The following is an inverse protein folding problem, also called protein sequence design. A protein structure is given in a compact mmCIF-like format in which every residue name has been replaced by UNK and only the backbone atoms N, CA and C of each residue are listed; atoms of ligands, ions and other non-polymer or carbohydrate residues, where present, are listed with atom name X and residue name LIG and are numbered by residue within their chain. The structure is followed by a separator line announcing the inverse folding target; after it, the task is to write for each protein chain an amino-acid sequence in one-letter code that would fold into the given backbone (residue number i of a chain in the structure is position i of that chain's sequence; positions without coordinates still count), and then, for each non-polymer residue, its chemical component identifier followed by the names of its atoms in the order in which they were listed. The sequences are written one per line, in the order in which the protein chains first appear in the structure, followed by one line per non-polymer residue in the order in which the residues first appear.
data_IF_728237781246
#
_entry.id   IF_728237781246
#
_cell.length_a   1.000
_cell.length_b   1.000
_cell.length_c   1.000
_cell.angle_alpha   90.00
_cell.angle_beta   90.00
_cell.angle_gamma   90.00
#
_symmetry.space_group_name_H-M   'P 1'
#
loop_
_entity.id
_entity.type
_entity.pdbx_description
1 polymer ?
#
# COMPACT_ATOMS: atom_id res chain seq x y z
N UNK A 1 7.97 -6.54 -19.64
CA UNK A 1 9.11 -4.66 -20.40
C UNK A 1 10.14 -5.53 -21.18
N UNK A 2 10.49 -5.57 -22.26
CA UNK A 2 11.58 -5.51 -22.85
C UNK A 2 13.11 -4.64 -22.58
N UNK A 3 14.16 -5.12 -23.10
CA UNK A 3 15.77 -4.93 -22.47
C UNK A 3 15.61 -3.25 -23.08
N UNK A 4 14.60 -2.64 -23.71
CA UNK A 4 14.33 -1.37 -24.51
C UNK A 4 13.22 -0.64 -24.08
N UNK A 5 12.63 -1.35 -22.49
CA UNK A 5 11.47 -0.45 -22.13
C UNK A 5 10.44 -0.92 -22.52
N UNK A 6 10.00 -1.89 -23.32
CA UNK A 6 8.44 -1.71 -24.12
C UNK A 6 8.05 -2.78 -23.01
N UNK A 7 6.65 -2.55 -23.53
CA UNK A 7 5.65 -3.64 -23.37
C UNK A 7 5.73 -4.20 -23.89
N UNK A 8 5.41 -6.07 -23.74
CA UNK A 8 4.81 -6.87 -24.41
C UNK A 8 3.97 -7.32 -23.56
N UNK A 9 2.60 -8.11 -24.16
CA UNK A 9 1.91 -9.14 -23.95
C UNK A 9 2.84 -9.87 -22.63
N UNK A 10 2.38 -10.57 -21.76
CA UNK A 10 2.32 -12.20 -20.67
C UNK A 10 1.80 -13.19 -21.66
N UNK A 11 1.53 -13.77 -22.15
CA UNK A 11 0.83 -15.43 -22.87
C UNK A 11 0.67 -15.22 -21.36
N UNK A 12 -1.37 -15.58 -21.09
CA UNK A 12 -1.06 -15.62 -20.19
C UNK A 12 -1.85 -14.69 -19.33
N UNK A 13 -1.58 -13.23 -19.81
CA UNK A 13 -1.96 -12.19 -18.76
C UNK A 13 -2.92 -11.77 -18.50
N UNK A 14 -3.83 -12.29 -19.66
CA UNK A 14 -5.73 -11.76 -19.03
C UNK A 14 -6.02 -13.25 -18.03
N UNK A 15 -6.54 -13.40 -17.02
CA UNK A 15 -7.23 -14.37 -16.15
C UNK A 15 -8.46 -14.19 -16.13
N UNK A 16 -9.47 -15.10 -16.19
CA UNK A 16 -11.09 -14.44 -15.93
C UNK A 16 -10.86 -15.29 -14.14
N UNK A 17 -11.57 -14.00 -13.80
CA UNK A 17 -12.53 -13.98 -12.30
C UNK A 17 -13.57 -15.10 -12.25
N UNK A 18 -13.88 -15.41 -10.71
CA UNK A 18 -15.44 -15.92 -11.05
C UNK A 18 -16.62 -15.49 -11.59
N UNK A 19 -17.47 -15.68 -12.54
CA UNK A 19 -18.60 -15.36 -12.27
C UNK A 19 -19.08 -13.99 -11.72
N UNK A 20 -19.75 -13.27 -12.14
CA UNK A 20 -20.25 -11.94 -11.05
C UNK A 20 -19.21 -11.20 -10.19
N UNK A 21 -18.07 -11.65 -10.21
CA UNK A 21 -16.85 -11.04 -9.65
C UNK A 21 -16.44 -9.67 -10.31
N UNK A 22 -16.29 -8.44 -9.74
CA UNK A 22 -15.64 -7.39 -10.23
C UNK A 22 -14.68 -6.88 -9.64
N UNK A 23 -13.67 -6.71 -9.93
CA UNK A 23 -12.26 -6.69 -9.63
C UNK A 23 -12.26 -5.40 -9.13
N UNK A 24 -11.52 -4.75 -7.94
CA UNK A 24 -11.51 -3.43 -7.50
C UNK A 24 -9.84 -3.42 -7.03
N UNK A 25 -10.00 -3.87 -5.87
CA UNK A 25 -8.26 -3.63 -5.50
C UNK A 25 -6.91 -5.01 -5.57
N UNK A 26 -6.07 -4.45 -5.49
CA UNK A 26 -5.22 -5.87 -5.99
C UNK A 26 -4.28 -6.06 -4.62
N UNK A 27 -2.97 -6.26 -4.42
CA UNK A 27 -1.96 -6.81 -4.66
C UNK A 27 -1.19 -7.62 -4.36
N UNK A 28 0.18 -7.89 -4.62
CA UNK A 28 1.07 -9.49 -4.61
C UNK A 28 1.77 -9.60 -3.27
N UNK A 29 1.81 -11.14 -3.58
CA UNK A 29 2.72 -11.61 -2.16
C UNK A 29 3.89 -12.47 -2.69
N UNK A 30 4.86 -12.66 -1.96
CA UNK A 30 5.72 -14.24 -2.38
C UNK A 30 6.18 -14.53 -1.07
N UNK A 31 5.44 -15.85 -0.84
CA UNK A 31 5.74 -16.60 0.29
C UNK A 31 7.36 -16.77 0.90
N UNK A 32 7.20 -16.29 1.69
CA UNK A 32 8.86 -16.35 2.71
C UNK A 32 9.07 -17.92 2.87
N UNK A 33 7.96 -18.59 3.00
CA UNK A 33 8.13 -19.65 3.79
C UNK A 33 8.35 -20.79 2.55
N UNK A 34 7.81 -20.72 1.06
CA UNK A 34 7.45 -21.45 -0.42
C UNK A 34 8.06 -20.75 -0.98
N UNK A 35 8.65 -19.82 -1.02
CA UNK A 35 8.89 -19.36 -2.64
C UNK A 35 8.19 -18.54 -3.47
N UNK A 36 6.51 -19.13 -3.09
CA UNK A 36 4.99 -19.23 -4.45
C UNK A 36 4.73 -17.99 -4.23
N UNK A 37 4.49 -17.21 -5.34
CA UNK A 37 3.93 -15.67 -5.45
C UNK A 37 2.01 -15.87 -6.38
N UNK A 38 1.90 -15.12 -5.29
CA UNK A 38 0.67 -14.95 -5.02
C UNK A 38 -0.17 -13.47 -5.82
N UNK A 39 -1.50 -13.83 -6.33
CA UNK A 39 -2.40 -12.09 -6.59
C UNK A 39 -3.38 -12.20 -5.62
N UNK A 40 -3.79 -11.07 -4.73
CA UNK A 40 -5.04 -10.93 -3.89
C UNK A 40 -5.68 -10.18 -4.65
N UNK A 41 -6.79 -10.13 -5.10
CA UNK A 41 -7.54 -9.53 -5.73
C UNK A 41 -8.86 -9.00 -4.80
N UNK A 42 -9.65 -8.03 -4.68
CA UNK A 42 -10.79 -7.82 -4.03
C UNK A 42 -12.21 -7.00 -4.78
N UNK A 43 -13.23 -6.95 -4.65
CA UNK A 43 -14.35 -6.64 -4.52
C UNK A 43 -14.93 -5.79 -3.74
N UNK A 44 -15.96 -5.05 -4.13
CA UNK A 44 -16.99 -4.07 -3.28
C UNK A 44 -17.19 -4.60 -1.81
N UNK A 45 -17.89 -6.09 -2.05
CA UNK A 45 -18.72 -7.20 -1.16
C UNK A 45 -18.01 -7.48 -0.25
N UNK A 46 -16.37 -7.22 0.08
CA UNK A 46 -15.16 -7.17 1.50
C UNK A 46 -14.71 -9.03 0.55
N UNK A 47 -15.29 -9.57 -0.33
CA UNK A 47 -14.55 -10.63 -1.34
C UNK A 47 -13.27 -10.45 -1.45
N UNK A 48 -12.03 -11.21 -0.80
CA UNK A 48 -10.84 -11.23 -1.52
C UNK A 48 -10.73 -12.41 -2.08
N UNK A 49 -10.13 -12.67 -2.93
CA UNK A 49 -9.14 -13.90 -3.60
C UNK A 49 -8.16 -13.81 -4.20
N UNK A 50 -7.40 -15.12 -3.44
CA UNK A 50 -5.91 -15.01 -3.32
C UNK A 50 -5.61 -16.17 -4.38
N UNK A 51 -5.07 -16.00 -5.57
CA UNK A 51 -4.62 -16.81 -6.95
C UNK A 51 -3.36 -17.39 -6.51
N UNK A 52 -2.64 -18.48 -6.65
CA UNK A 52 -1.09 -18.51 -7.21
C UNK A 52 -0.58 -18.66 -7.99
N UNK A 53 0.56 -17.89 -8.33
CA UNK A 53 0.65 -17.30 -10.17
C UNK A 53 1.66 -18.84 -10.05
N UNK A 54 1.80 -19.12 -11.46
CA UNK A 54 2.19 -20.35 -11.96
C UNK A 54 2.71 -20.07 -13.44
N UNK A 55 4.00 -20.13 -14.00
CA UNK A 55 4.14 -20.01 -15.26
C UNK A 55 4.61 -21.68 -15.97
N UNK A 56 3.65 -22.06 -17.36
CA UNK A 56 4.21 -23.25 -18.30
C UNK A 56 5.40 -22.98 -18.56
N UNK A 57 5.70 -24.51 -19.03
CA UNK A 57 7.49 -24.25 -19.84
C UNK A 57 7.36 -23.59 -20.49
N UNK A 58 6.67 -22.99 -21.34
CA UNK A 58 6.53 -22.13 -22.40
C UNK A 58 6.15 -20.42 -22.36
N UNK A 59 6.02 -20.54 -20.56
CA UNK A 59 6.01 -19.12 -20.15
C UNK A 59 5.12 -18.52 -20.10
N UNK A 60 3.84 -19.16 -20.12
CA UNK A 60 2.38 -18.82 -20.30
C UNK A 60 2.10 -18.70 -18.49
N UNK A 61 1.40 -17.36 -18.34
CA UNK A 61 0.89 -17.33 -16.82
C UNK A 61 -0.20 -18.00 -16.45
N UNK A 62 -0.48 -18.87 -15.26
CA UNK A 62 -1.56 -19.17 -14.96
C UNK A 62 -1.68 -19.42 -13.64
N UNK A 63 -2.89 -19.13 -13.21
CA UNK A 63 -3.68 -19.31 -11.98
C UNK A 63 -4.43 -19.56 -11.60
N UNK A 64 -4.41 -19.92 -10.21
CA UNK A 64 -4.82 -20.87 -9.47
C UNK A 64 -5.52 -20.36 -8.20
N UNK A 65 -6.73 -20.56 -7.86
CA UNK A 65 -7.42 -20.01 -6.63
C UNK A 65 -7.44 -20.61 -5.72
N UNK A 66 -6.29 -19.97 -4.62
CA UNK A 66 -6.45 -21.40 -3.20
C UNK A 66 -6.41 -20.76 -2.21
N UNK A 67 -7.49 -19.70 -1.75
CA UNK A 67 -8.29 -19.40 -0.86
C UNK A 67 -9.20 -17.98 -1.47
N UNK A 68 -10.30 -17.90 -0.62
CA UNK A 68 -11.59 -16.82 -0.62
C UNK A 68 -12.08 -16.73 1.28
N UNK A 69 -12.18 -15.25 0.78
CA UNK A 69 -12.23 -14.87 2.43
C UNK A 69 -12.89 -13.12 2.31
N UNK A 70 -13.60 -13.27 3.61
CA UNK A 70 -14.08 -12.30 3.98
C UNK A 70 -12.92 -11.30 4.46
N UNK A 71 -13.02 -10.02 3.75
CA UNK A 71 -12.15 -9.12 4.66
C UNK A 71 -12.78 -8.59 5.54
N UNK A 72 -12.02 -7.42 6.62
CA UNK A 72 -12.68 -6.77 7.22
C UNK A 72 -13.96 -7.56 8.23
N UNK A 73 -14.86 -6.68 8.13
CA UNK A 73 -16.35 -7.08 8.81
C UNK A 73 -17.68 -6.96 7.89
N UNK A 74 -16.88 -7.07 6.32
CA UNK A 74 -17.58 -7.40 4.99
C UNK A 74 -18.22 -5.87 4.53
N UNK A 75 -18.10 -4.64 5.02
CA UNK A 75 -17.66 -2.98 4.25
C UNK A 75 -17.24 -3.19 2.75
N UNK A 76 -16.84 -2.07 2.14
CA UNK A 76 -15.87 -2.02 1.12
C UNK A 76 -14.47 -2.01 1.42
N UNK A 77 -13.81 -2.62 0.54
CA UNK A 77 -12.98 -2.98 0.54
C UNK A 77 -11.57 -2.47 -0.23
N UNK A 78 -10.80 -1.86 -0.63
CA UNK A 78 -10.27 -1.90 -1.91
C UNK A 78 -8.21 -1.58 -1.23
N UNK A 79 -7.69 -0.67 -0.52
CA UNK A 79 -6.46 -0.89 -0.77
C UNK A 79 -5.54 -2.57 0.20
N UNK A 80 -5.03 -2.34 0.11
CA UNK A 80 -3.98 -3.40 0.41
C UNK A 80 -2.52 -3.79 0.10
N UNK A 81 -1.94 -4.18 1.05
CA UNK A 81 -0.56 -4.45 0.99
C UNK A 81 0.14 -5.72 1.37
N UNK A 82 1.16 -6.54 1.32
CA UNK A 82 1.98 -7.50 1.89
C UNK A 82 2.87 -7.32 2.70
N UNK A 83 3.42 -7.99 3.58
CA UNK A 83 4.67 -7.90 4.36
C UNK A 83 4.85 -9.17 4.18
N UNK A 84 5.75 -9.35 2.93
CA UNK A 84 6.51 -10.77 2.77
C UNK A 84 7.36 -10.97 3.61
N UNK A 85 8.18 -10.42 4.77
CA UNK A 85 8.75 -11.15 5.68
C UNK A 85 8.02 -11.25 6.79
N UNK A 86 7.19 -10.68 7.25
CA UNK A 86 6.36 -11.35 8.34
C UNK A 86 5.29 -12.60 7.81
N UNK A 87 4.90 -12.37 6.39
CA UNK A 87 3.78 -13.26 5.89
C UNK A 87 2.36 -12.80 6.68
N UNK A 88 1.88 -11.24 6.09
CA UNK A 88 1.31 -10.34 6.57
C UNK A 88 0.06 -10.28 5.51
N UNK A 89 -0.88 -9.75 5.18
CA UNK A 89 -1.64 -8.49 4.27
C UNK A 89 -2.45 -8.07 5.27
N UNK A 90 -1.74 -6.73 4.55
CA UNK A 90 -2.69 -5.39 5.60
C UNK A 90 -4.02 -5.02 4.55
N UNK A 91 -5.20 -4.71 4.71
CA UNK A 91 -5.87 -3.82 4.53
C UNK A 91 -6.84 -2.66 4.74
N UNK A 92 -7.15 -2.19 3.72
CA UNK A 92 -8.21 -1.46 4.01
C UNK A 92 -9.90 -1.34 3.94
N UNK A 93 -10.80 -1.62 5.31
CA UNK A 93 -11.97 -1.65 4.74
C UNK A 93 -12.44 -0.30 4.68
N UNK A 94 -12.84 0.44 3.62
CA UNK A 94 -13.13 1.76 3.21
C UNK A 94 -14.35 2.53 4.64
N UNK A 95 -15.32 2.16 4.71
CA UNK A 95 -15.90 2.94 6.17
C UNK A 95 -15.79 2.26 7.35
N UNK A 96 -14.66 1.59 7.61
CA UNK A 96 -14.81 1.16 9.11
C UNK A 96 -13.29 0.85 9.20
N UNK A 97 -12.56 0.64 8.86
CA UNK A 97 -10.98 0.09 9.35
C UNK A 97 -9.88 -0.37 8.82
N UNK A 98 -8.81 -0.44 9.17
CA UNK A 98 -7.59 -0.98 8.69
C UNK A 98 -7.39 -2.57 9.69
N UNK A 99 -7.58 -3.55 8.79
CA UNK A 99 -7.02 -4.94 9.00
C UNK A 99 -5.97 -5.38 8.41
N UNK A 100 -5.53 -6.71 9.21
CA UNK A 100 -4.20 -7.32 9.23
C UNK A 100 -5.04 -8.75 8.57
N UNK A 101 -4.31 -9.48 8.12
CA UNK A 101 -4.34 -11.02 8.03
C UNK A 101 -3.37 -11.63 7.75
N UNK A 102 -2.98 -12.83 8.05
CA UNK A 102 -1.99 -13.89 7.58
C UNK A 102 -1.85 -13.56 5.82
N UNK A 103 -0.90 -13.46 5.52
CA UNK A 103 -0.93 -14.16 3.74
C UNK A 103 -0.77 -15.02 3.46
N UNK A 104 -0.53 -16.17 3.96
CA UNK A 104 -0.49 -17.94 3.43
C UNK A 104 -1.70 -18.23 2.88
N UNK A 105 -1.79 -19.30 2.03
CA UNK A 105 -3.36 -19.68 1.64
C UNK A 105 -4.14 -20.52 2.62
N UNK A 106 -2.97 -21.32 3.26
CA UNK A 106 -3.72 -22.02 4.41
C UNK A 106 -4.21 -21.20 5.26
N UNK A 107 -3.73 -19.80 5.96
CA UNK A 107 -3.99 -18.74 7.08
C UNK A 107 -5.54 -19.10 7.83
N UNK A 108 -5.87 -19.60 8.76
CA UNK A 108 -7.13 -19.20 8.98
C UNK A 108 -6.98 -18.18 10.90
N UNK A 109 -5.97 -17.29 11.19
CA UNK A 109 -6.51 -16.72 11.88
C UNK A 109 -7.27 -15.63 11.60
N UNK A 110 -8.19 -15.15 13.03
CA UNK A 110 -9.04 -14.08 12.77
C UNK A 110 -8.44 -12.80 12.04
N UNK A 111 -9.06 -11.92 11.51
CA UNK A 111 -8.55 -10.10 11.32
C UNK A 111 -8.44 -9.62 12.35
N UNK A 112 -6.78 -9.31 12.20
CA UNK A 112 -6.52 -8.42 13.49
C UNK A 112 -6.92 -6.66 13.32
N UNK A 113 -8.03 -6.34 13.92
CA UNK A 113 -8.30 -5.14 13.69
C UNK A 113 -7.06 -3.93 14.02
N UNK A 114 -6.47 -3.39 13.62
CA UNK A 114 -5.49 -2.21 14.04
C UNK A 114 -5.97 -0.60 14.22
N UNK A 115 -6.48 -0.52 13.08
CA UNK A 115 -7.33 0.65 13.85
C UNK A 115 -8.70 1.07 12.89
N UNK A 116 -9.55 1.66 13.68
CA UNK A 116 -11.14 1.73 13.35
C UNK A 116 -11.69 3.57 13.14
N UNK A 117 -12.54 3.59 12.22
CA UNK A 117 -13.42 4.90 11.90
C UNK A 117 -14.12 5.25 13.11
N UNK A 118 -13.85 6.53 14.16
CA UNK A 118 -14.43 7.02 15.17
C UNK A 118 -13.13 6.33 16.20
N UNK A 119 -12.45 5.51 16.06
CA UNK A 119 -11.23 5.85 17.38
C UNK A 119 -10.56 6.69 17.82
N UNK A 120 -10.81 8.05 16.81
CA UNK A 120 -10.33 8.99 17.06
C UNK A 120 -8.79 9.58 16.43
N UNK A 121 -8.69 8.27 15.40
CA UNK A 121 -7.17 9.23 14.80
C UNK A 121 -7.48 8.52 12.82
N UNK A 122 -8.50 7.57 13.24
CA UNK A 122 -8.97 7.15 11.67
C UNK A 122 -10.24 7.61 11.00
N UNK A 123 -10.09 7.75 9.86
CA UNK A 123 -11.44 8.44 9.14
C UNK A 123 -11.40 8.03 7.99
N UNK A 124 -12.58 7.73 7.58
CA UNK A 124 -12.86 6.77 6.03
C UNK A 124 -12.85 7.99 5.32
N UNK A 125 -12.39 7.45 3.71
CA UNK A 125 -12.15 6.23 3.77
C UNK A 125 -10.89 5.84 3.35
N UNK A 126 -10.76 4.15 4.55
CA UNK A 126 -9.17 3.80 4.68
C UNK A 126 -9.03 3.08 3.06
N UNK A 127 -8.10 4.20 2.56
CA UNK A 127 -7.83 3.66 1.26
C UNK A 127 -6.52 2.96 1.13
N UNK A 128 -5.70 3.62 0.07
CA UNK A 128 -4.26 2.93 -0.13
C UNK A 128 -3.53 2.74 1.05
N UNK A 129 -3.13 1.32 1.27
CA UNK A 129 -2.25 1.00 2.24
C UNK A 129 -1.29 0.59 1.61
N UNK A 130 0.23 1.11 2.44
CA UNK A 130 1.55 0.38 2.08
C UNK A 130 2.82 0.52 3.11
N UNK A 131 3.87 0.05 3.27
CA UNK A 131 4.69 -0.70 4.03
C UNK A 131 6.18 -0.03 3.44
N UNK A 132 6.70 1.06 4.86
CA UNK A 132 8.02 1.08 4.60
C UNK A 132 8.61 0.11 5.41
N UNK A 133 9.83 -0.98 5.00
CA UNK A 133 10.10 -1.64 5.10
C UNK A 133 11.55 -0.89 6.48
N UNK A 134 11.71 -1.94 7.53
CA UNK A 134 13.32 -2.03 8.11
C UNK A 134 14.03 -3.05 8.40
N UNK A 135 15.06 -2.55 9.26
CA UNK A 135 16.33 -3.63 8.88
C UNK A 135 15.90 -5.04 9.60
N UNK A 136 14.88 -5.12 10.01
CA UNK A 136 14.60 -6.68 10.91
C UNK A 136 12.98 -6.47 10.66
N UNK A 137 12.14 -7.37 10.89
CA UNK A 137 10.58 -7.63 11.12
C UNK A 137 10.20 -7.03 12.01
N UNK A 138 10.47 -6.26 13.07
CA UNK A 138 9.28 -5.54 14.10
C UNK A 138 10.09 -3.80 13.66
N UNK A 139 11.03 -3.53 12.43
CA UNK A 139 10.98 -2.58 12.18
C UNK A 139 10.36 -1.90 11.08
N UNK A 140 10.08 -0.30 10.97
CA UNK A 140 9.38 -0.18 9.77
C UNK A 140 7.87 0.26 10.00
N UNK A 141 7.13 0.60 8.83
CA UNK A 141 5.67 1.43 9.09
C UNK A 141 4.60 1.05 8.02
N UNK A 142 3.31 0.79 7.98
CA UNK A 142 2.36 1.12 7.30
C UNK A 142 1.48 2.26 7.56
N UNK A 143 1.86 2.79 6.57
CA UNK A 143 1.31 4.08 5.95
C UNK A 143 -0.26 3.78 5.29
N UNK A 144 -1.28 4.50 5.68
CA UNK A 144 -2.50 4.46 5.44
C UNK A 144 -3.20 5.59 4.64
N UNK A 145 -3.97 5.96 3.57
CA UNK A 145 -4.19 7.07 3.35
C UNK A 145 -5.94 7.31 4.30
N UNK A 146 -6.55 8.19 4.58
CA UNK A 146 -7.41 8.39 5.07
C UNK A 146 -8.06 9.72 4.22
N UNK A 147 -8.96 9.22 3.24
CA UNK A 147 -9.02 9.80 2.33
C UNK A 147 -10.22 10.96 2.28
N UNK A 148 -11.09 10.82 3.28
CA UNK A 148 -12.57 11.41 3.35
C UNK A 148 -11.65 12.64 4.45
N UNK A 149 -10.69 12.56 4.77
CA UNK A 149 -9.74 14.10 5.81
C UNK A 149 -8.22 14.16 5.31
N UNK A 150 -7.91 13.64 3.79
CA UNK A 150 -6.84 14.49 3.20
C UNK A 150 -5.28 14.03 3.83
N UNK A 151 -5.46 13.09 4.40
CA UNK A 151 -4.25 12.88 5.62
C UNK A 151 -3.96 11.47 6.08
N UNK A 152 -2.74 10.92 6.23
CA UNK A 152 -1.87 9.81 5.93
C UNK A 152 -1.66 9.24 7.70
N UNK A 153 -2.57 8.24 8.15
CA UNK A 153 -2.25 7.83 9.55
C UNK A 153 -0.91 6.92 9.11
N UNK A 154 -0.06 6.70 10.05
CA UNK A 154 1.34 5.80 9.94
C UNK A 154 1.25 4.89 11.48
N UNK A 155 1.83 3.76 11.22
CA UNK A 155 1.45 3.19 12.18
C UNK A 155 3.00 2.12 12.21
N UNK A 156 3.35 1.32 13.39
CA UNK A 156 3.86 0.47 13.71
C UNK A 156 4.23 -0.77 12.99
N UNK A 157 5.23 -1.26 11.88
CA UNK A 157 5.11 -2.25 11.01
C UNK A 157 5.28 -3.73 12.33
N UNK A 158 5.49 -3.66 13.40
CA UNK A 158 6.28 -4.23 14.50
C UNK A 158 4.36 -4.13 15.33
N UNK A 159 3.71 -5.48 15.56
CA UNK A 159 2.44 -5.80 15.89
C UNK A 159 2.84 -5.20 17.93
N UNK A 160 1.62 -4.52 18.43
CA UNK A 160 0.62 -4.59 17.57
C UNK A 160 0.06 -3.55 16.44
N UNK A 161 0.77 -3.17 15.70
CA UNK A 161 0.61 -2.09 14.93
C UNK A 161 0.38 -0.63 15.63
N UNK A 162 0.72 0.13 16.94
CA UNK A 162 0.97 1.21 17.26
C UNK A 162 1.05 2.09 16.45
N UNK A 163 -0.08 3.38 16.97
CA UNK A 163 -0.13 3.99 16.00
C UNK A 163 1.22 5.06 16.34
N UNK A 164 1.23 5.79 15.78
CA UNK A 164 2.76 6.32 14.90
C UNK A 164 2.62 8.38 15.07
N UNK A 165 2.10 8.49 14.33
CA UNK A 165 1.41 10.03 13.84
C UNK A 165 0.58 9.98 12.61
N UNK A 166 0.07 11.02 12.47
CA UNK A 166 -0.55 11.41 11.29
C UNK A 166 0.21 12.79 10.71
N UNK A 167 0.10 12.45 8.75
CA UNK A 167 0.25 13.67 8.63
C UNK A 167 -0.62 14.05 7.18
N UNK A 168 -0.27 15.13 6.51
CA UNK A 168 -0.61 15.77 5.63
C UNK A 168 0.02 16.12 4.66
N UNK A 169 0.00 16.42 3.37
CA UNK A 169 0.61 17.10 2.26
C UNK A 169 0.44 18.04 2.11
N UNK A 170 0.78 19.46 2.17
CA UNK A 170 0.47 20.73 1.61
C UNK A 170 1.17 21.43 0.76
N UNK A 171 0.73 22.37 0.10
CA UNK A 171 1.14 23.47 -0.56
C UNK A 171 3.11 23.61 -0.58
N UNK A 172 3.57 23.20 -1.66
CA UNK A 172 5.00 23.51 -1.66
C UNK A 172 5.25 24.71 -0.85
N UNK A 173 6.67 25.41 -0.61
CA UNK A 173 6.96 26.78 -0.27
C UNK A 173 6.90 27.39 -1.41
N UNK A 174 7.81 26.93 -2.40
CA UNK A 174 7.86 27.49 -3.94
C UNK A 174 6.43 27.52 -4.69
N UNK A 175 5.23 27.22 -4.31
CA UNK A 175 4.38 26.99 -4.70
C UNK A 175 4.01 26.35 -6.47
N UNK A 176 4.78 25.12 -6.48
CA UNK A 176 5.18 24.19 -7.45
C UNK A 176 4.49 23.29 -7.59
N UNK A 177 4.34 23.01 -6.44
CA UNK A 177 3.45 21.70 -6.11
C UNK A 177 2.14 22.13 -5.38
N UNK A 178 0.88 22.11 -5.70
CA UNK A 178 -0.35 22.19 -4.28
C UNK A 178 -0.48 21.10 -3.76
N UNK A 179 -1.11 21.18 -2.65
CA UNK A 179 -1.71 20.48 -1.41
C UNK A 179 -2.25 18.62 -1.99
N UNK A 180 -2.26 17.72 -1.35
CA UNK A 180 -3.20 16.83 -1.81
C UNK A 180 -4.28 16.52 -1.23
N UNK A 181 -5.39 16.24 -2.07
CA UNK A 181 -6.71 16.04 -1.60
C UNK A 181 -7.21 14.39 -1.46
N UNK A 182 -8.12 13.70 -1.39
CA UNK A 182 -8.54 12.44 -1.38
C UNK A 182 -7.66 11.43 -1.88
N UNK A 183 -6.43 10.79 -1.43
CA UNK A 183 -6.08 10.05 -1.63
C UNK A 183 -6.50 8.62 -1.81
N UNK A 184 -6.70 8.10 -3.02
CA UNK A 184 -6.94 6.27 -3.17
C UNK A 184 -5.60 5.80 -3.24
N UNK A 185 -4.74 5.68 -3.95
CA UNK A 185 -3.16 4.80 -4.00
C UNK A 185 -2.09 5.92 -3.09
N UNK A 186 -1.36 4.86 -2.66
CA UNK A 186 -0.24 5.42 -2.13
C UNK A 186 1.10 4.38 -1.92
N UNK A 187 2.48 4.62 -2.26
CA UNK A 187 3.36 4.21 -2.00
C UNK A 187 4.34 4.63 -1.75
N UNK A 188 5.37 3.55 -0.61
CA UNK A 188 6.51 4.11 -0.11
C UNK A 188 7.87 3.41 -0.16
N UNK A 189 8.87 3.61 -0.53
CA UNK A 189 10.14 2.95 -0.13
C UNK A 189 11.17 4.00 0.59
N UNK A 190 11.73 2.95 1.51
CA UNK A 190 12.31 3.55 2.39
C UNK A 190 14.13 3.62 1.57
N UNK A 191 14.31 2.77 0.59
CA UNK A 191 15.53 3.35 0.07
C UNK A 191 15.74 3.77 -0.38
N UNK A 192 17.45 4.45 -0.79
CA UNK A 192 17.82 5.77 -1.16
C UNK A 192 17.80 5.45 -2.82
N UNK A 193 16.96 6.87 -3.44
CA UNK A 193 16.75 6.85 -4.89
C UNK A 193 17.74 8.23 -5.40
N UNK A 194 18.89 8.09 -5.65
CA UNK A 194 19.40 9.28 -5.70
C UNK A 194 19.69 10.02 -4.97
N UNK A 195 20.00 11.25 -5.69
CA UNK A 195 20.06 12.54 -4.40
C UNK A 195 18.78 13.43 -4.36
N UNK A 196 18.12 13.10 -5.11
CA UNK A 196 16.74 14.23 -4.61
C UNK A 196 15.78 13.41 -3.94
N UNK A 197 16.34 12.27 -3.54
CA UNK A 197 15.43 11.43 -2.88
C UNK A 197 16.25 10.52 -1.84
N UNK A 198 17.53 10.99 -0.77
CA UNK A 198 18.08 9.79 0.13
C UNK A 198 18.22 9.36 0.85
N UNK A 199 16.26 9.37 1.39
CA UNK A 199 15.98 8.38 2.18
C UNK A 199 14.54 7.89 1.38
N UNK A 200 14.46 7.62 0.40
CA UNK A 200 13.50 7.37 -0.50
C UNK A 200 11.88 8.28 -0.36
N UNK A 201 11.23 7.67 -0.80
CA UNK A 201 10.16 8.41 -1.50
C UNK A 201 8.67 7.99 -0.87
N UNK A 202 7.50 8.95 -0.68
CA UNK A 202 6.39 8.26 -0.82
C UNK A 202 5.75 8.93 -1.65
N UNK A 203 4.65 8.44 -2.25
CA UNK A 203 4.04 8.85 -3.66
C UNK A 203 2.24 8.47 -3.34
N UNK A 204 2.33 9.66 -3.39
CA UNK A 204 0.41 9.61 -2.95
C UNK A 204 -0.53 9.89 -4.63
N UNK A 205 -1.25 9.80 -4.86
CA UNK A 205 -2.20 9.75 -5.49
C UNK A 205 -3.32 11.25 -4.93
N UNK A 206 -3.34 11.94 -5.87
CA UNK A 206 -3.98 13.40 -6.25
C UNK A 206 -4.90 13.50 -6.85
N UNK A 207 -6.67 13.83 -6.47
CA UNK A 207 -7.75 13.89 -6.81
C UNK A 207 -7.76 15.11 -7.63
N UNK A 208 -7.32 16.68 -7.33
CA UNK A 208 -7.12 17.53 -7.43
C UNK A 208 -6.34 18.46 -8.11
N UNK A 209 -5.43 18.00 -9.05
CA UNK A 209 -4.47 18.81 -9.30
C UNK A 209 -4.64 20.54 -9.38
N UNK A 210 -4.25 21.19 -8.36
CA UNK A 210 -3.95 22.66 -9.05
C UNK A 210 -2.74 22.76 -9.73
N UNK A 211 -3.23 23.56 -11.12
CA UNK A 211 -1.73 24.22 -11.32
C UNK A 211 -1.29 25.29 -11.16
N UNK A 212 0.13 25.88 -11.30
CA UNK A 212 0.21 27.42 -10.87
C UNK A 212 -0.43 28.62 -11.42
N UNK A 213 -1.20 28.29 -12.26
CA UNK A 213 -2.08 29.62 -12.68
C UNK A 213 -3.54 29.18 -12.14
N UNK A 214 -3.58 28.57 -11.07
CA UNK A 214 -4.54 28.32 -10.30
C UNK A 214 -5.83 27.42 -10.85
N UNK A 215 -5.66 27.10 -12.15
CA UNK A 215 -6.66 25.96 -12.26
C UNK A 215 -6.61 24.60 -12.11
N UNK A 216 -7.64 24.04 -12.10
CA UNK A 216 -7.24 22.25 -11.83
C UNK A 216 -7.04 22.20 -13.29
N UNK A 217 -6.29 20.84 -12.93
CA UNK A 217 -6.13 19.56 -14.49
C UNK A 217 -7.66 18.94 -14.35
N UNK A 218 -8.05 18.17 -15.29
CA UNK A 218 -8.77 17.63 -15.70
C UNK A 218 -8.55 16.25 -15.74
N UNK A 219 -6.97 15.78 -15.31
CA UNK A 219 -6.37 14.38 -14.94
C UNK A 219 -5.97 14.51 -13.44
N UNK A 220 -6.48 13.25 -12.49
CA UNK A 220 -5.53 12.86 -11.35
C UNK A 220 -3.99 12.99 -11.79
N UNK A 221 -3.39 13.32 -10.69
CA UNK A 221 -2.17 13.34 -10.65
C UNK A 221 -1.49 12.71 -9.21
N UNK A 222 0.09 12.34 -9.81
CA UNK A 222 1.17 11.81 -8.03
C UNK A 222 1.78 12.64 -7.60
N UNK A 223 1.75 12.70 -6.24
CA UNK A 223 2.43 13.53 -5.83
C UNK A 223 4.05 12.73 -5.56
N UNK A 224 5.27 13.17 -5.36
CA UNK A 224 6.27 12.66 -5.36
C UNK A 224 7.13 13.61 -4.16
N UNK A 225 6.88 12.99 -2.57
CA UNK A 225 7.51 13.64 -1.07
C UNK A 225 8.52 12.88 -1.10
N UNK A 226 9.56 13.41 -0.20
CA UNK A 226 10.66 12.68 0.20
C UNK A 226 10.33 11.93 1.50
N UNK A 227 10.45 10.55 1.82
CA UNK A 227 10.54 9.95 3.33
C UNK A 227 10.91 10.50 4.52
N UNK A 228 12.02 11.14 4.43
CA UNK A 228 12.64 11.88 5.76
C UNK A 228 11.72 13.33 5.44
N UNK A 229 11.17 13.81 4.69
CA UNK A 229 10.19 15.08 5.11
C UNK A 229 8.67 14.74 6.03
N UNK A 230 8.36 13.39 5.77
CA UNK A 230 7.64 12.67 6.51
C UNK A 230 7.84 12.45 7.93
N UNK A 231 8.73 11.32 8.02
CA UNK A 231 9.61 10.34 9.30
C UNK A 231 10.60 11.01 10.04
N UNK A 232 11.45 11.94 9.11
CA UNK A 232 11.94 12.70 9.88
C UNK A 232 12.13 13.98 9.88
N UNK A 233 10.76 14.66 9.48
CA UNK A 233 10.12 15.58 9.76
C UNK A 233 10.67 16.23 11.18
N UNK A 234 10.72 17.83 11.54
CA UNK A 234 11.33 18.55 12.57
C UNK A 234 10.35 18.13 13.98
N UNK A 235 8.89 18.16 13.40
CA UNK A 235 8.40 17.96 14.72
C UNK A 235 7.88 16.47 14.92
N UNK A 236 8.58 15.72 14.35
CA UNK A 236 8.85 13.92 14.62
C UNK A 236 10.40 13.49 14.97
N UNK A 237 11.14 14.95 14.87
CA UNK A 237 12.33 14.82 15.31
C UNK A 237 13.18 13.77 16.75
N UNK A 238 12.42 13.96 17.21
CA UNK A 238 12.25 13.38 18.56
C UNK A 238 12.34 12.04 19.07
N UNK A 239 11.55 11.39 17.62
CA UNK A 239 11.08 10.36 17.66
C UNK A 239 12.18 9.15 17.04
N UNK A 240 12.62 9.82 16.74
CA UNK A 240 13.75 9.01 15.55
C UNK A 240 13.55 7.88 14.44
N UNK A 241 12.49 8.13 14.21
CA UNK A 241 11.85 7.41 12.97
C UNK A 241 12.21 6.37 11.76
N UNK A 242 13.33 7.49 11.42
CA UNK A 242 14.43 6.94 10.09
C UNK A 242 15.30 6.10 11.09
N UNK A 243 15.29 5.85 12.21
CA UNK A 243 16.21 4.69 12.51
C UNK A 243 15.58 3.13 12.16
N UNK A 244 14.13 3.29 12.31
CA UNK A 244 13.81 2.06 12.10
C UNK A 244 13.30 1.60 10.46
N UNK A 245 13.79 2.88 9.43
CA UNK A 245 13.74 2.24 8.00
C UNK A 245 15.47 1.52 7.60
N UNK A 246 14.85 0.74 7.15
CA UNK A 246 16.11 0.14 5.89
C UNK A 246 16.50 0.69 4.90
N UNK A 247 17.71 1.85 4.90
CA UNK A 247 18.00 2.87 3.94
C UNK A 247 18.85 1.64 2.42
N UNK A 248 19.07 0.45 2.94
CA UNK A 248 19.44 -0.92 2.15
C UNK A 248 18.63 -1.27 1.62
N UNK A 249 17.17 -1.02 2.01
CA UNK A 249 16.12 -2.23 1.72
C UNK A 249 16.01 -2.72 -0.35
N UNK A 250 16.30 -3.93 -0.09
CA UNK A 250 16.23 -4.33 -1.83
C UNK A 250 15.27 -5.09 -2.25
N UNK A 251 14.03 -4.81 -2.90
CA UNK A 251 12.34 -5.38 -3.14
C UNK A 251 13.11 -6.83 -3.93
N UNK A 252 14.23 -7.41 -4.01
CA UNK A 252 14.83 -8.46 -5.06
C UNK A 252 15.42 -9.31 -4.24
N UNK A 253 15.79 -8.79 -2.99
CA UNK A 253 16.53 -10.39 -2.37
C UNK A 253 15.80 -10.37 -0.98
#
# INVERSE_FOLDING_TARGET
MTANGTLKEIPGGIQPVEPDYSVYGSCVYKSPKTGKQYLFVNEKSARYLQYELTSTSNGTLQTKLVRDFTGGSGGQVEGCVTDEDNGWIFLGEEPSALWRYGAEPDSKEAGLRIAYVGDGQTYADVEGVTLVYGTNLDQGYVIVSNQGVSAYNVYKRAEPHEYVTTFTITKSSDGQVDAVSNTDGITAVGTQLGKDFPHGLVVTHDDANQLPDGSTSTEASFKLVSLEKVLGSDALKSLNLLDDVDTNWNPRK
#
